data_IF_310096031642
#
_entry.id   IF_310096031642
#
_cell.length_a   1.000
_cell.length_b   1.000
_cell.length_c   1.000
_cell.angle_alpha   90.00
_cell.angle_beta   90.00
_cell.angle_gamma   90.00
#
_symmetry.space_group_name_H-M   'P 1'
#
loop_
_entity.id
_entity.type
_entity.pdbx_description
1 polymer ?
#
# COMPACT_ATOMS: atom_id res chain seq x y z
N UNK A 1 -20.54 -40.49 19.17
CA UNK A 1 -20.82 -39.00 18.25
C UNK A 1 -20.32 -37.79 19.24
N UNK A 2 -19.31 -36.95 18.22
CA UNK A 2 -18.06 -36.23 19.23
C UNK A 2 -18.01 -35.30 17.85
N UNK A 3 -18.34 -34.57 17.23
CA UNK A 3 -18.08 -33.75 16.45
C UNK A 3 -18.83 -31.87 16.72
N UNK A 4 -19.95 -32.14 18.02
CA UNK A 4 -20.34 -30.98 18.19
C UNK A 4 -19.59 -30.02 19.24
N UNK A 5 -18.31 -30.36 19.34
CA UNK A 5 -17.18 -29.17 20.33
C UNK A 5 -16.58 -28.90 19.53
N UNK A 6 -15.61 -29.25 18.31
CA UNK A 6 -14.87 -28.34 17.69
C UNK A 6 -15.11 -27.25 16.84
N UNK A 7 -16.06 -26.87 16.74
CA UNK A 7 -17.10 -25.66 15.70
C UNK A 7 -17.25 -24.67 16.82
N UNK A 8 -17.72 -25.38 17.89
CA UNK A 8 -17.84 -24.10 19.13
C UNK A 8 -16.48 -23.72 19.81
N UNK A 9 -15.60 -24.78 20.04
CA UNK A 9 -14.22 -24.07 20.47
C UNK A 9 -13.33 -23.16 19.30
N UNK A 10 -13.72 -23.81 17.74
CA UNK A 10 -13.06 -22.22 17.01
C UNK A 10 -13.43 -21.18 17.18
N UNK A 11 -14.93 -21.05 17.31
CA UNK A 11 -15.96 -19.60 17.46
C UNK A 11 -15.45 -18.86 18.70
N UNK A 12 -15.37 -19.57 19.86
CA UNK A 12 -15.01 -19.27 20.96
C UNK A 12 -13.49 -18.56 20.87
N UNK A 13 -12.32 -18.89 20.02
CA UNK A 13 -11.50 -18.83 20.22
C UNK A 13 -10.79 -17.79 19.27
N UNK A 14 -11.39 -17.41 18.16
CA UNK A 14 -11.65 -16.36 17.36
C UNK A 14 -12.19 -14.79 18.35
N UNK A 15 -13.40 -15.14 18.88
CA UNK A 15 -14.05 -14.09 19.86
C UNK A 15 -13.36 -13.60 20.60
N UNK A 16 -12.19 -14.46 21.74
CA UNK A 16 -11.09 -13.90 22.42
C UNK A 16 -10.03 -13.35 21.78
N UNK A 17 -9.89 -13.70 20.33
CA UNK A 17 -8.51 -13.09 19.70
C UNK A 17 -9.15 -11.76 19.64
N UNK A 18 -10.84 -11.19 19.04
CA UNK A 18 -10.79 -10.55 18.84
C UNK A 18 -11.12 -9.44 19.97
N UNK A 19 -11.64 -9.70 21.03
CA UNK A 19 -11.70 -9.34 22.02
C UNK A 19 -10.63 -8.51 22.93
N UNK A 20 -9.44 -9.54 22.37
CA UNK A 20 -7.97 -8.70 22.67
C UNK A 20 -7.24 -7.85 22.01
N UNK A 21 -7.63 -7.92 20.91
CA UNK A 21 -7.41 -6.91 19.87
C UNK A 21 -8.21 -5.83 20.26
N UNK A 22 -9.37 -5.49 20.41
CA UNK A 22 -10.33 -4.45 20.68
C UNK A 22 -9.60 -3.71 22.27
N UNK A 23 -9.08 -4.11 22.95
CA UNK A 23 -8.72 -3.86 24.31
C UNK A 23 -7.59 -3.00 23.72
N UNK A 24 -6.50 -3.92 22.89
CA UNK A 24 -5.05 -3.24 22.65
C UNK A 24 -5.47 -2.26 22.01
N UNK A 25 -6.04 -1.80 21.10
CA UNK A 25 -6.67 -0.47 20.77
C UNK A 25 -7.04 0.20 21.16
N UNK A 26 -8.28 0.30 22.23
CA UNK A 26 -8.53 1.03 23.19
C UNK A 26 -7.23 1.28 24.14
N UNK A 27 -6.83 0.76 24.66
CA UNK A 27 -5.61 1.32 25.71
C UNK A 27 -4.58 2.15 24.95
N UNK A 28 -4.16 1.74 23.74
CA UNK A 28 -3.52 2.62 22.46
C UNK A 28 -3.59 3.87 22.34
N UNK A 29 -5.24 3.91 22.57
CA UNK A 29 -6.22 5.32 22.46
C UNK A 29 -6.09 5.88 23.76
N UNK A 30 -6.53 5.47 24.69
CA UNK A 30 -6.18 5.95 25.61
C UNK A 30 -4.57 6.45 26.07
N UNK A 31 -3.58 5.67 25.44
CA UNK A 31 -2.32 5.90 26.59
C UNK A 31 -1.57 7.62 25.02
N UNK A 32 -1.96 7.51 24.08
CA UNK A 32 -1.87 8.54 23.25
C UNK A 32 -2.43 9.95 23.62
N UNK A 33 -2.69 10.26 25.14
CA UNK A 33 -3.52 11.00 25.56
C UNK A 33 -3.20 12.92 24.85
N UNK A 34 -3.74 13.18 23.68
CA UNK A 34 -3.17 14.45 23.03
C UNK A 34 -4.19 15.46 23.50
N UNK A 35 -3.69 16.52 23.95
CA UNK A 35 -4.32 17.93 24.57
C UNK A 35 -5.12 17.82 23.70
N UNK A 36 -6.51 17.77 23.75
CA UNK A 36 -7.44 18.96 23.24
C UNK A 36 -6.57 20.38 22.42
N UNK A 37 -6.50 21.04 22.29
CA UNK A 37 -5.92 22.05 21.72
C UNK A 37 -7.08 23.44 21.90
N UNK A 38 -6.63 24.32 23.15
CA UNK A 38 -7.83 24.83 23.23
C UNK A 38 -8.26 26.29 22.04
N UNK A 39 -9.02 25.93 21.36
CA UNK A 39 -9.28 27.16 20.66
C UNK A 39 -9.49 28.44 20.95
N UNK A 40 -8.35 29.09 20.75
CA UNK A 40 -8.40 30.63 20.43
C UNK A 40 -9.75 31.35 19.67
N UNK A 41 -10.39 32.16 20.14
CA UNK A 41 -11.77 32.60 19.35
C UNK A 41 -11.38 33.90 18.73
N UNK A 42 -10.37 34.07 17.52
CA UNK A 42 -9.66 35.16 17.21
C UNK A 42 -9.70 34.61 15.79
N UNK A 43 -10.97 34.68 15.14
CA UNK A 43 -11.34 34.33 13.87
C UNK A 43 -11.52 35.72 13.02
N UNK A 44 -10.21 36.97 12.94
CA UNK A 44 -9.77 38.08 12.08
C UNK A 44 -9.59 38.07 10.77
N UNK A 45 -11.06 38.46 10.14
CA UNK A 45 -11.00 38.07 8.52
C UNK A 45 -10.65 38.91 7.83
N UNK A 46 -9.08 39.20 7.65
CA UNK A 46 -8.75 39.58 7.09
C UNK A 46 -8.84 39.94 5.22
N UNK A 47 -9.53 41.32 4.88
CA UNK A 47 -9.60 41.55 3.53
C UNK A 47 -8.71 40.90 2.43
N UNK A 48 -8.92 39.98 1.94
CA UNK A 48 -8.34 39.64 0.92
C UNK A 48 -7.96 40.53 -0.45
N UNK A 49 -6.63 41.09 0.19
CA UNK A 49 -6.21 41.62 -1.36
C UNK A 49 -5.42 41.19 -2.24
N UNK A 50 -6.27 40.66 -3.29
CA UNK A 50 -5.54 40.24 -4.78
C UNK A 50 -4.58 40.59 -5.24
N UNK A 51 -3.21 40.30 -4.59
CA UNK A 51 -2.16 40.44 -5.39
C UNK A 51 -2.43 40.23 -6.86
N UNK A 52 -1.88 41.01 -7.64
CA UNK A 52 -1.56 40.88 -9.20
C UNK A 52 -0.91 40.06 -9.44
N UNK A 53 -1.58 39.47 -10.59
CA UNK A 53 -0.76 38.03 -10.84
C UNK A 53 0.96 38.11 -11.19
N UNK A 54 1.50 37.52 -10.34
CA UNK A 54 3.31 37.72 -10.92
C UNK A 54 3.53 37.21 -12.39
N UNK A 55 3.94 38.20 -12.95
CA UNK A 55 3.97 37.72 -14.48
C UNK A 55 5.87 37.35 -13.80
N UNK A 56 6.03 37.22 -13.31
CA UNK A 56 7.46 36.21 -13.37
C UNK A 56 6.95 35.29 -14.31
N UNK A 57 7.90 34.84 -15.47
CA UNK A 57 8.27 33.40 -16.09
C UNK A 57 8.18 32.42 -14.66
N UNK A 58 7.33 31.39 -15.14
CA UNK A 58 7.68 30.04 -14.49
C UNK A 58 8.68 29.51 -15.19
N UNK A 59 9.89 29.27 -14.08
CA UNK A 59 11.35 28.86 -14.69
C UNK A 59 10.47 26.97 -15.36
N UNK A 60 11.06 27.26 -16.81
CA UNK A 60 10.37 26.48 -17.68
C UNK A 60 10.77 24.73 -17.08
N UNK A 61 9.32 24.17 -16.41
CA UNK A 61 9.45 23.17 -15.99
C UNK A 61 10.87 22.20 -15.80
N UNK A 62 11.15 21.59 -15.06
CA UNK A 62 12.08 20.42 -14.57
C UNK A 62 10.92 19.56 -15.01
N UNK A 63 11.34 18.45 -16.11
CA UNK A 63 10.64 17.31 -16.85
C UNK A 63 10.44 16.91 -15.97
N UNK A 64 9.62 15.99 -15.33
CA UNK A 64 9.28 14.82 -14.51
C UNK A 64 10.30 13.28 -15.23
N UNK A 65 10.93 12.94 -14.27
CA UNK A 65 11.15 12.00 -14.15
C UNK A 65 10.44 11.28 -15.20
N UNK A 66 11.51 10.21 -15.83
CA UNK A 66 10.59 9.39 -16.22
C UNK A 66 9.89 8.37 -15.84
N UNK A 67 8.49 7.95 -16.10
CA UNK A 67 7.26 7.07 -15.58
C UNK A 67 8.18 5.71 -15.58
N UNK A 68 8.35 4.62 -14.72
CA UNK A 68 8.79 3.64 -14.42
C UNK A 68 7.63 3.13 -14.50
N UNK A 69 7.61 2.04 -16.24
CA UNK A 69 6.48 1.42 -16.52
C UNK A 69 6.59 -0.86 -15.88
N UNK A 70 5.45 -0.73 -14.78
CA UNK A 70 5.43 -1.87 -14.75
C UNK A 70 4.45 -2.85 -15.07
N UNK A 71 4.83 -3.48 -15.91
CA UNK A 71 4.05 -4.99 -17.06
C UNK A 71 3.24 -5.70 -16.17
N UNK A 72 2.04 -5.98 -15.92
CA UNK A 72 1.79 -7.17 -14.82
C UNK A 72 0.46 -8.22 -15.76
N UNK A 73 1.06 -9.44 -15.83
CA UNK A 73 -0.08 -10.27 -16.80
C UNK A 73 -0.89 -10.98 -16.13
N UNK A 74 -2.11 -11.57 -16.00
CA UNK A 74 -3.48 -11.94 -15.18
C UNK A 74 -3.00 -13.61 -16.12
N UNK A 75 -3.71 -14.54 -15.45
CA UNK A 75 -4.66 -15.65 -15.93
C UNK A 75 -5.92 -15.22 -15.96
N UNK A 76 -6.63 -16.41 -16.52
CA UNK A 76 -8.17 -16.19 -16.59
C UNK A 76 -9.02 -16.01 -15.04
N UNK A 77 -8.22 -16.50 -14.10
CA UNK A 77 -9.14 -16.21 -12.58
C UNK A 77 -8.32 -15.10 -12.09
N UNK A 78 -7.71 -13.95 -13.15
CA UNK A 78 -7.42 -12.44 -12.55
C UNK A 78 -6.47 -12.51 -10.82
N UNK A 79 -5.55 -13.60 -11.52
CA UNK A 79 -4.08 -13.91 -10.49
C UNK A 79 -2.96 -13.32 -11.62
N UNK A 80 -1.93 -12.64 -10.85
CA UNK A 80 -0.96 -12.20 -11.25
C UNK A 80 -0.09 -13.18 -11.79
N UNK A 81 0.14 -13.71 -13.16
CA UNK A 81 1.22 -14.94 -13.53
C UNK A 81 2.67 -14.15 -13.27
N UNK A 82 2.70 -12.94 -14.27
CA UNK A 82 4.19 -12.72 -14.37
C UNK A 82 4.17 -10.87 -14.23
N UNK A 83 4.80 -10.35 -13.33
CA UNK A 83 5.16 -8.81 -12.96
C UNK A 83 7.08 -8.72 -13.54
N UNK A 84 6.86 -7.61 -14.64
CA UNK A 84 7.85 -7.24 -15.32
C UNK A 84 8.40 -5.57 -14.95
N UNK A 85 9.58 -5.39 -14.36
CA UNK A 85 10.47 -4.09 -13.74
C UNK A 85 11.46 -3.87 -13.77
N UNK A 86 11.08 -3.65 -15.69
CA UNK A 86 12.03 -3.08 -16.35
C UNK A 86 13.34 -3.52 -16.08
N UNK A 87 13.93 -4.79 -16.23
CA UNK A 87 15.14 -5.11 -16.50
C UNK A 87 14.87 -6.59 -14.77
N UNK A 88 13.74 -6.39 -14.33
CA UNK A 88 13.75 -8.00 -13.79
C UNK A 88 12.21 -8.28 -14.18
N UNK A 89 12.07 -9.97 -14.02
CA UNK A 89 10.47 -10.00 -14.82
C UNK A 89 10.84 -11.55 -13.13
N UNK A 90 9.41 -11.20 -12.65
CA UNK A 90 8.87 -12.19 -11.40
C UNK A 90 7.41 -13.08 -12.40
N UNK A 91 7.92 -14.35 -11.97
CA UNK A 91 6.85 -15.61 -12.44
C UNK A 91 6.20 -16.19 -11.59
N UNK A 92 4.86 -16.22 -11.56
CA UNK A 92 3.93 -16.98 -10.43
C UNK A 92 3.30 -17.98 -10.76
N UNK A 93 3.31 -19.24 -10.49
CA UNK A 93 2.78 -20.14 -10.46
C UNK A 93 1.76 -20.84 -9.20
N UNK A 94 0.88 -20.92 -9.71
CA UNK A 94 -0.83 -21.32 -8.88
C UNK A 94 -1.21 -22.82 -9.16
N UNK A 95 -1.27 -23.43 -7.85
CA UNK A 95 -2.16 -24.29 -7.84
C UNK A 95 -3.41 -24.23 -8.34
N UNK A 96 -4.52 -25.66 -8.82
CA UNK A 96 -6.06 -25.20 -9.34
C UNK A 96 -6.97 -24.63 -8.13
N UNK A 97 -6.25 -24.51 -7.18
CA UNK A 97 -7.16 -24.07 -5.98
C UNK A 97 -7.12 -22.51 -5.59
N UNK A 98 -6.05 -22.00 -6.10
CA UNK A 98 -5.48 -20.96 -5.73
C UNK A 98 -4.04 -20.79 -5.13
N UNK A 99 -3.05 -21.65 -4.96
CA UNK A 99 -2.36 -22.00 -3.70
C UNK A 99 -1.05 -21.26 -4.90
N UNK A 100 -0.57 -19.92 -4.35
CA UNK A 100 1.06 -19.97 -4.78
C UNK A 100 1.80 -21.09 -4.87
N UNK A 101 2.41 -21.91 -5.82
CA UNK A 101 3.23 -23.22 -5.91
C UNK A 101 4.73 -22.67 -6.12
N UNK A 102 5.15 -21.55 -7.17
CA UNK A 102 6.35 -21.79 -7.34
C UNK A 102 6.42 -20.14 -7.53
N UNK A 103 7.42 -19.51 -7.55
CA UNK A 103 7.54 -18.26 -7.35
C UNK A 103 9.27 -18.09 -8.40
N UNK A 104 9.95 -17.75 -9.68
CA UNK A 104 10.85 -17.51 -10.02
C UNK A 104 11.14 -15.90 -10.70
N UNK A 105 12.48 -15.20 -9.58
CA UNK A 105 13.00 -14.43 -10.17
C UNK A 105 14.25 -14.52 -11.37
N UNK A 106 14.18 -13.32 -12.04
CA UNK A 106 15.15 -13.13 -13.63
C UNK A 106 15.57 -11.92 -13.78
N UNK A 107 16.53 -11.63 -13.20
CA UNK A 107 16.78 -10.64 -13.27
C UNK A 107 17.53 -10.60 -15.05
N UNK A 108 17.31 -9.25 -15.95
CA UNK A 108 17.84 -9.18 -17.11
C UNK A 108 19.11 -8.31 -16.68
N UNK A 109 20.49 -9.10 -16.81
CA UNK A 109 21.89 -8.45 -17.04
C UNK A 109 22.11 -7.65 -18.01
N UNK A 110 21.60 -6.41 -18.45
CA UNK A 110 22.50 -5.14 -19.40
C UNK A 110 23.79 -5.36 -19.21
N UNK A 111 24.43 -6.40 -20.01
CA UNK A 111 25.82 -6.02 -20.12
C UNK A 111 25.98 -4.93 -21.77
N UNK A 112 26.36 -3.68 -21.23
CA UNK A 112 26.54 -3.04 -22.57
C UNK A 112 27.39 -3.77 -23.34
N UNK A 113 27.31 -3.85 -24.50
CA UNK A 113 28.29 -4.35 -25.47
C UNK A 113 29.70 -3.40 -26.17
N UNK A 114 30.30 -3.66 -24.92
CA UNK A 114 31.82 -2.62 -25.32
C UNK A 114 32.04 -3.46 -26.66
N UNK A 115 31.62 -2.70 -27.96
CA UNK A 115 32.26 -2.76 -29.41
C UNK A 115 33.90 -2.29 -29.06
N UNK A 116 34.57 -2.98 -29.07
CA UNK A 116 36.64 -2.64 -29.64
C UNK A 116 36.16 -2.23 -31.05
#
# INVERSE_FOLDING_TARGET
MKFHVRHAQINAMHQKVLLSMLLLASLLLIAAGAPFPRLHPSLQLAPLTLAPASTAPIPASAAPPPARVITLSYDGAGRITTADYSGVTLQYHYDATGNLITQTYRASIYLPVVTR
#
